data_IF_096999363910
#
_entry.id   IF_096999363910
#
_cell.length_a   1.000
_cell.length_b   1.000
_cell.length_c   1.000
_cell.angle_alpha   90.00
_cell.angle_beta   90.00
_cell.angle_gamma   90.00
#
_symmetry.space_group_name_H-M   'P 1'
#
loop_
_entity.id
_entity.type
_entity.pdbx_description
1 polymer ?
#
# COMPACT_ATOMS: atom_id res chain seq x y z
N UNK A 1 -5.24 11.90 6.60
CA UNK A 1 -4.81 12.36 5.42
C UNK A 1 -5.71 11.54 4.35
N UNK A 2 -5.38 11.76 3.17
CA UNK A 2 -6.31 11.29 2.00
C UNK A 2 -6.65 10.02 1.96
N UNK A 3 -5.10 9.04 2.75
CA UNK A 3 -5.65 7.43 2.16
C UNK A 3 -6.56 7.02 3.88
N UNK A 4 -6.69 7.67 4.71
CA UNK A 4 -7.13 6.88 6.31
C UNK A 4 -8.48 6.54 5.78
N UNK A 5 -9.52 6.45 4.73
CA UNK A 5 -10.16 6.15 4.90
C UNK A 5 -10.06 4.56 4.41
N UNK A 6 -9.08 4.28 3.58
CA UNK A 6 -8.95 3.00 3.05
C UNK A 6 -7.87 1.71 3.22
N UNK A 7 -7.19 2.00 4.66
CA UNK A 7 -6.87 0.84 5.02
C UNK A 7 -6.82 1.32 7.00
N UNK A 8 -6.54 0.46 7.71
CA UNK A 8 -6.45 0.29 9.29
C UNK A 8 -5.09 0.38 9.24
N UNK A 9 -4.59 1.61 10.20
CA UNK A 9 -3.08 1.69 10.49
C UNK A 9 -3.27 1.31 12.44
N UNK A 10 -2.63 0.33 12.85
CA UNK A 10 -2.36 -0.27 14.28
C UNK A 10 -0.83 -0.57 14.44
N UNK A 11 -0.25 0.41 15.51
CA UNK A 11 0.79 0.20 16.00
C UNK A 11 1.66 0.70 13.93
N UNK A 12 3.12 0.07 13.89
CA UNK A 12 3.44 -0.01 13.10
C UNK A 12 3.03 -0.58 11.87
N UNK A 13 2.29 -1.71 11.73
CA UNK A 13 1.65 -2.56 10.70
C UNK A 13 0.31 -1.77 10.17
N UNK A 14 0.11 -2.19 9.12
CA UNK A 14 -1.48 -1.55 8.40
C UNK A 14 -2.04 -2.85 7.93
N UNK A 15 -3.60 -3.13 7.94
CA UNK A 15 -4.44 -4.16 6.87
C UNK A 15 -5.21 -3.38 6.49
N UNK A 16 -6.14 -4.46 5.25
CA UNK A 16 -6.72 -3.51 4.64
C UNK A 16 -8.08 -4.49 5.11
N UNK A 17 -9.50 -4.14 5.01
CA UNK A 17 -10.68 -4.60 4.99
C UNK A 17 -11.07 -4.60 3.42
N UNK A 18 -11.78 -5.66 2.84
CA UNK A 18 -12.82 -5.95 1.67
C UNK A 18 -13.57 -4.50 1.49
N UNK A 19 -14.08 -4.26 1.93
CA UNK A 19 -14.59 -2.51 1.90
C UNK A 19 -13.92 -1.59 1.72
N UNK A 20 -12.85 -1.23 2.44
CA UNK A 20 -12.14 -0.15 1.94
C UNK A 20 -11.30 -0.68 0.86
N UNK A 21 -10.56 -1.69 0.48
CA UNK A 21 -9.82 -1.41 -1.01
C UNK A 21 -10.89 -1.85 -2.21
N UNK A 22 -12.27 -2.13 -1.97
CA UNK A 22 -13.39 -2.13 -3.09
C UNK A 22 -13.58 -0.44 -3.34
N UNK A 23 -13.80 0.35 -2.32
CA UNK A 23 -14.15 1.70 -2.48
C UNK A 23 -12.94 2.38 -2.72
N UNK A 24 -11.60 1.75 -2.59
CA UNK A 24 -10.43 2.89 -3.33
C UNK A 24 -10.63 2.41 -4.91
N UNK A 25 -10.47 1.07 -4.80
CA UNK A 25 -10.74 0.87 -6.06
C UNK A 25 -11.59 1.32 -7.43
N UNK A 26 -13.01 1.40 -6.82
CA UNK A 26 -13.99 1.70 -7.95
C UNK A 26 -14.29 3.48 -7.81
N UNK A 27 -13.61 4.20 -6.16
CA UNK A 27 -14.08 5.74 -6.28
C UNK A 27 -12.80 6.38 -6.33
N UNK A 28 -11.59 6.01 -6.31
CA UNK A 28 -10.14 6.52 -6.63
C UNK A 28 -9.74 6.35 -7.76
N UNK A 29 -9.31 4.82 -7.89
CA UNK A 29 -8.42 3.95 -8.87
C UNK A 29 -9.65 4.01 -10.37
N UNK A 30 -10.87 3.99 -10.33
CA UNK A 30 -11.65 3.41 -11.31
C UNK A 30 -11.44 2.23 -11.52
N UNK A 31 -10.89 1.63 -11.10
CA UNK A 31 -10.92 0.25 -11.18
C UNK A 31 -11.98 -0.65 -11.02
N UNK A 32 -12.70 -1.42 -11.69
CA UNK A 32 -14.06 -1.89 -11.73
C UNK A 32 -13.79 -3.66 -12.08
N UNK A 33 -13.11 -4.30 -11.90
CA UNK A 33 -12.18 -5.33 -12.30
C UNK A 33 -12.80 -6.64 -10.84
N UNK A 34 -13.44 -7.37 -11.15
CA UNK A 34 -14.10 -8.33 -10.27
C UNK A 34 -13.31 -8.68 -8.80
N UNK A 35 -12.38 -9.11 -9.28
CA UNK A 35 -11.29 -9.35 -8.05
C UNK A 35 -10.91 -8.40 -7.19
N UNK A 36 -11.18 -7.34 -6.99
CA UNK A 36 -11.77 -6.04 -6.04
C UNK A 36 -12.86 -5.80 -5.60
N UNK A 37 -14.45 -6.83 -5.99
CA UNK A 37 -15.35 -6.92 -5.33
C UNK A 37 -15.34 -7.25 -3.85
N UNK A 38 -16.06 -7.35 -3.01
CA UNK A 38 -16.24 -7.66 -1.34
C UNK A 38 -16.66 -8.86 -1.17
N UNK A 39 -17.58 -9.45 -2.20
CA UNK A 39 -17.75 -10.40 -2.16
C UNK A 39 -17.12 -11.89 -2.91
N UNK A 40 -16.25 -11.64 -3.56
CA UNK A 40 -15.49 -12.18 -4.53
C UNK A 40 -14.57 -12.92 -3.49
N UNK A 41 -14.75 -14.32 -4.17
CA UNK A 41 -14.24 -15.30 -3.51
C UNK A 41 -12.41 -15.53 -3.68
N UNK A 42 -12.07 -14.86 -4.60
CA UNK A 42 -10.42 -14.37 -5.06
C UNK A 42 -9.88 -13.11 -4.77
N UNK A 43 -10.73 -12.58 -4.09
CA UNK A 43 -10.50 -10.92 -3.52
C UNK A 43 -9.21 -10.85 -3.28
N UNK A 44 -8.42 -9.72 -4.07
CA UNK A 44 -7.32 -8.67 -4.24
C UNK A 44 -7.56 -7.42 -3.68
N UNK A 45 -6.74 -7.08 -2.68
CA UNK A 45 -6.66 -5.39 -2.49
C UNK A 45 -5.62 -4.81 -3.87
N UNK A 46 -6.45 -4.00 -4.03
CA UNK A 46 -5.91 -2.84 -5.62
C UNK A 46 -4.74 -3.04 -5.37
N UNK A 47 -3.63 -3.16 -6.65
CA UNK A 47 -1.91 -3.05 -6.26
C UNK A 47 -1.51 -1.15 -6.43
N UNK A 48 -2.50 -0.25 -6.91
CA UNK A 48 -2.45 1.11 -6.68
C UNK A 48 -2.73 1.55 -5.25
N UNK A 49 -3.43 0.86 -4.45
CA UNK A 49 -4.12 1.30 -3.16
C UNK A 49 -2.60 0.73 -2.29
N UNK A 50 -1.92 -0.26 -2.65
CA UNK A 50 -0.19 -0.66 -1.93
C UNK A 50 0.54 0.27 -1.94
N UNK A 51 0.48 0.65 -3.18
CA UNK A 51 1.21 1.47 -4.06
C UNK A 51 1.24 2.46 -3.04
N UNK A 52 -0.18 3.24 -3.22
CA UNK A 52 -0.32 4.35 -2.53
C UNK A 52 0.39 4.92 -0.73
N UNK A 53 -0.04 3.84 0.05
CA UNK A 53 0.45 3.35 1.43
C UNK A 53 2.09 3.43 1.35
N UNK A 54 2.65 2.86 0.26
CA UNK A 54 3.83 2.84 0.52
C UNK A 54 4.46 4.55 -0.37
N UNK A 55 3.82 5.13 -0.72
CA UNK A 55 4.08 6.76 -0.91
C UNK A 55 3.90 7.37 0.22
N UNK A 56 3.09 7.21 0.80
CA UNK A 56 2.31 7.99 1.84
C UNK A 56 3.41 7.73 3.20
N UNK A 57 3.99 6.58 3.68
CA UNK A 57 4.81 6.59 4.46
C UNK A 57 6.00 7.27 4.18
N UNK A 58 6.59 6.54 2.99
CA UNK A 58 8.09 6.42 2.62
C UNK A 58 8.60 7.72 1.84
N UNK A 59 7.25 8.86 1.16
CA UNK A 59 7.78 9.73 0.39
C UNK A 59 7.89 9.39 -1.04
N UNK A 60 8.14 10.50 -2.03
CA UNK A 60 8.73 9.97 -3.34
C UNK A 60 10.02 10.53 -3.63
N UNK A 61 10.24 9.91 -4.81
CA UNK A 61 12.06 10.01 -4.76
C UNK A 61 12.15 10.38 -6.37
N UNK A 62 12.70 10.92 -6.77
CA UNK A 62 12.50 11.17 -8.29
C UNK A 62 12.69 9.99 -9.37
N UNK A 63 12.95 9.24 -8.48
CA UNK A 63 13.52 7.85 -9.38
C UNK A 63 13.09 6.72 -8.48
N UNK A 64 11.91 5.65 -8.76
CA UNK A 64 11.65 5.36 -7.62
C UNK A 64 11.20 3.81 -8.99
N UNK A 65 11.57 2.57 -8.52
CA UNK A 65 10.84 1.65 -9.28
C UNK A 65 10.13 0.28 -8.15
N UNK A 66 8.99 -0.14 -8.84
CA UNK A 66 8.41 -1.15 -8.07
C UNK A 66 7.61 -2.02 -8.04
N UNK A 67 7.63 -3.11 -7.97
CA UNK A 67 7.67 -4.56 -8.02
C UNK A 67 6.61 -5.21 -7.26
N UNK A 68 5.67 -5.46 -8.31
CA UNK A 68 4.68 -6.06 -7.20
C UNK A 68 4.62 -8.04 -7.03
N UNK A 69 5.01 -8.09 -6.05
CA UNK A 69 5.66 -9.73 -5.90
C UNK A 69 4.31 -10.71 -5.28
N UNK A 70 3.52 -10.05 -4.81
CA UNK A 70 2.48 -10.78 -3.92
C UNK A 70 1.06 -10.34 -4.54
N UNK A 71 -0.41 -11.14 -4.44
CA UNK A 71 -1.41 -10.30 -3.99
C UNK A 71 -1.77 -10.57 -2.88
N UNK A 72 -2.62 -9.10 -2.04
CA UNK A 72 -3.22 -9.50 -0.58
C UNK A 72 -4.33 -9.34 -0.60
N UNK A 73 -4.87 -9.94 0.31
CA UNK A 73 -5.97 -10.80 1.06
C UNK A 73 -6.29 -9.59 2.03
N UNK A 74 -7.45 -9.82 2.66
CA UNK A 74 -8.01 -8.92 3.53
C UNK A 74 -7.95 -9.48 5.05
N UNK A 75 -7.16 -8.78 5.60
CA UNK A 75 -6.58 -8.87 7.23
C UNK A 75 -5.49 -9.20 7.13
N UNK A 76 -4.59 -8.98 6.20
CA UNK A 76 -3.12 -9.42 5.86
C UNK A 76 -2.68 -8.55 6.62
N UNK A 77 -2.00 -8.64 7.81
CA UNK A 77 -1.05 -7.87 8.50
C UNK A 77 0.39 -7.26 7.54
N UNK A 78 0.86 -6.08 7.39
CA UNK A 78 1.40 -5.60 6.86
C UNK A 78 2.81 -4.62 7.05
N UNK A 79 3.77 -4.08 6.95
CA UNK A 79 4.99 -3.56 7.32
C UNK A 79 5.44 -3.54 6.22
N UNK A 80 6.27 -1.70 6.49
CA UNK A 80 7.24 -1.17 5.49
C UNK A 80 8.77 -1.59 6.39
N UNK A 81 9.61 -2.84 5.15
CA UNK A 81 11.01 -3.27 5.95
C UNK A 81 11.83 -2.54 5.04
N UNK A 82 12.92 -2.10 6.12
CA UNK A 82 13.70 -1.29 4.80
C UNK A 82 15.32 -2.20 4.75
N UNK A 83 15.33 -2.76 3.69
CA UNK A 83 16.22 -3.17 3.88
C UNK A 83 18.05 -2.47 3.54
N UNK A 84 17.46 -1.27 3.61
CA UNK A 84 18.39 -0.78 2.96
C UNK A 84 17.83 1.09 2.59
N UNK A 85 18.75 2.37 2.94
CA UNK A 85 17.99 3.50 2.19
C UNK A 85 17.93 3.79 1.23
N UNK A 86 17.84 3.14 0.11
CA UNK A 86 17.23 2.84 -1.24
C UNK A 86 16.07 1.58 -1.39
N UNK A 87 16.47 0.24 -0.67
CA UNK A 87 15.71 -0.84 -0.91
C UNK A 87 14.61 -0.64 0.70
N UNK A 88 13.36 -0.91 -0.37
CA UNK A 88 12.50 -0.95 0.72
C UNK A 88 10.92 -2.12 0.51
N UNK A 89 10.65 -3.03 1.52
CA UNK A 89 9.81 -3.65 0.50
C UNK A 89 8.65 -3.95 1.57
N UNK A 90 7.03 -4.06 1.13
CA UNK A 90 5.79 -4.05 2.03
C UNK A 90 5.96 -6.03 2.18
N UNK A 91 6.08 -6.36 3.22
CA UNK A 91 6.13 -7.69 3.73
C UNK A 91 5.04 -7.55 5.09
N UNK A 92 4.62 -9.00 4.84
CA UNK A 92 3.42 -9.44 6.12
C UNK A 92 4.64 -10.43 7.05
N UNK A 93 4.24 -10.61 8.38
CA UNK A 93 4.98 -10.99 9.50
C UNK A 93 5.60 -12.23 9.62
N UNK A 94 5.81 -13.20 8.04
CA UNK A 94 6.30 -14.12 7.86
C UNK A 94 7.58 -13.78 6.58
N UNK A 95 8.10 -12.67 6.47
CA UNK A 95 8.60 -11.66 5.22
C UNK A 95 8.61 -11.96 3.95
N UNK A 96 7.14 -12.59 3.69
CA UNK A 96 6.75 -12.47 2.53
C UNK A 96 6.48 -10.82 1.65
N UNK A 97 7.16 -10.60 0.51
CA UNK A 97 7.20 -9.86 -0.12
C UNK A 97 6.11 -9.62 -1.19
N UNK A 98 4.86 -8.48 -1.08
CA UNK A 98 4.03 -8.26 -1.32
C UNK A 98 4.16 -6.77 -2.62
N UNK A 99 5.66 -5.71 -2.51
CA UNK A 99 5.68 -4.48 -2.79
C UNK A 99 6.89 -4.35 -2.47
N UNK A 100 8.47 -4.72 -3.95
CA UNK A 100 8.94 -4.17 -3.60
C UNK A 100 9.11 -3.08 -4.49
N UNK A 101 10.44 -1.71 -3.03
CA UNK A 101 10.23 -0.83 -3.63
C UNK A 101 12.18 -0.28 -3.70
N UNK A 102 12.56 0.29 -4.97
CA UNK A 102 14.12 0.89 -4.77
C UNK A 102 14.02 2.08 -5.28
N UNK A 103 14.88 3.09 -4.65
CA UNK A 103 14.43 4.54 -5.11
C UNK A 103 16.14 5.24 -5.57
N UNK A 104 16.14 5.59 -6.67
CA UNK A 104 17.86 5.94 -6.57
C UNK A 104 17.51 7.63 -7.01
N UNK A 105 17.77 8.55 -5.80
CA UNK A 105 17.41 9.95 -5.76
C UNK A 105 17.26 10.15 -4.08
N UNK A 106 17.95 11.38 -3.67
CA UNK A 106 17.22 11.81 -2.48
C UNK A 106 15.40 12.37 -2.56
N UNK A 107 15.05 11.28 -0.98
CA UNK A 107 13.18 11.02 -1.16
C UNK A 107 13.24 12.47 -0.33
N UNK A 108 11.73 13.35 -1.03
CA UNK A 108 10.98 14.00 -0.43
C UNK A 108 9.81 13.33 0.32
N UNK A 109 9.57 13.30 1.27
CA UNK A 109 8.39 12.51 2.19
C UNK A 109 7.38 14.23 2.02
N UNK A 110 6.15 13.52 1.73
CA UNK A 110 4.96 14.68 1.48
C UNK A 110 5.01 15.37 3.53
N UNK A 111 5.04 16.14 3.46
CA UNK A 111 4.57 16.80 4.64
C UNK A 111 3.41 16.47 5.37
N UNK A 112 3.10 15.91 6.20
CA UNK A 112 2.33 15.93 7.17
C UNK A 112 0.85 17.20 6.67
N UNK A 113 0.35 16.61 6.05
CA UNK A 113 -1.19 17.69 5.99
C UNK A 113 -1.43 17.76 7.26
N UNK A 114 -1.29 18.81 8.59
CA UNK A 114 -1.45 19.28 9.71
C UNK A 114 -2.77 19.71 9.14
N UNK A 115 -4.14 19.35 9.72
CA UNK A 115 -5.51 19.52 9.73
C UNK A 115 -4.97 21.34 9.86
N UNK A 116 -5.07 22.20 8.80
CA UNK A 116 -5.41 23.26 9.39
C UNK A 116 -7.40 23.37 9.82
#
# INVERSE_FOLDING_TARGET
MFLTPYFVQENNQFHFTRAQASNFAKGIAGDFNPIHDEDNSRFCVPGDLLFAVMLQQEGISRSMEFTFSGMVTEGTELHINHESEENKAVVDENDKVYLACTVRAKTVRMPSLSKK
#
